data_IF_139539540920
#
_entry.id   IF_139539540920
#
_cell.length_a   1.000
_cell.length_b   1.000
_cell.length_c   1.000
_cell.angle_alpha   90.00
_cell.angle_beta   90.00
_cell.angle_gamma   90.00
#
_symmetry.space_group_name_H-M   'P 1'
#
loop_
_entity.id
_entity.type
_entity.pdbx_description
1 polymer ?
#
# COMPACT_ATOMS: atom_id res chain seq x y z
N UNK A 1 4.27 7.68 -22.50
CA UNK A 1 3.30 8.45 -21.77
C UNK A 1 2.14 7.36 -21.38
N UNK A 2 1.44 7.01 -22.17
CA UNK A 2 0.14 6.33 -21.73
C UNK A 2 1.09 5.61 -20.55
N UNK A 3 2.10 4.41 -20.57
CA UNK A 3 2.73 3.40 -20.01
C UNK A 3 2.76 3.99 -18.48
N UNK A 4 3.32 4.73 -18.63
CA UNK A 4 3.37 6.10 -16.93
C UNK A 4 1.95 5.99 -16.59
N UNK A 5 1.44 6.56 -17.04
CA UNK A 5 -0.23 6.67 -16.79
C UNK A 5 -1.26 5.26 -16.79
N UNK A 6 -1.27 4.50 -16.87
CA UNK A 6 -1.71 2.91 -17.15
C UNK A 6 -0.65 2.21 -16.21
N UNK A 7 0.38 2.34 -15.62
CA UNK A 7 1.10 1.93 -14.41
C UNK A 7 0.84 2.64 -13.03
N UNK A 8 0.48 4.29 -13.32
CA UNK A 8 0.07 4.52 -12.12
C UNK A 8 -1.20 4.25 -11.48
N UNK A 9 -2.52 4.03 -12.78
CA UNK A 9 -3.39 3.37 -11.95
C UNK A 9 -3.51 2.24 -11.84
N UNK A 10 -3.01 1.27 -12.13
CA UNK A 10 -2.70 -0.28 -11.51
C UNK A 10 -2.22 0.03 -10.04
N UNK A 11 -1.12 0.95 -9.90
CA UNK A 11 -0.62 1.06 -8.69
C UNK A 11 -1.63 1.58 -7.49
N UNK A 12 -2.51 2.25 -8.54
CA UNK A 12 -3.26 3.33 -7.52
C UNK A 12 -4.49 2.32 -6.68
N UNK A 13 -4.91 1.08 -8.30
CA UNK A 13 -5.80 0.41 -7.91
C UNK A 13 -6.05 -0.38 -6.67
N UNK A 14 -4.37 -0.86 -6.82
CA UNK A 14 -4.24 -1.82 -5.42
C UNK A 14 -3.81 -1.41 -4.39
N UNK A 15 -3.27 0.12 -4.14
CA UNK A 15 -3.37 0.52 -3.21
C UNK A 15 -4.10 0.82 -2.55
N UNK A 16 -5.57 1.06 -3.33
CA UNK A 16 -7.01 1.57 -3.14
C UNK A 16 -7.69 0.15 -2.30
N UNK A 17 -7.30 -1.15 -2.78
CA UNK A 17 -7.58 -2.49 -2.43
C UNK A 17 -7.17 -2.63 -1.44
N UNK A 18 -5.81 -2.82 -1.04
CA UNK A 18 -5.13 -2.63 0.16
C UNK A 18 -5.57 -1.58 1.44
N UNK A 19 -5.68 -0.25 1.13
CA UNK A 19 -6.03 0.06 2.25
C UNK A 19 -7.65 -0.11 2.25
N UNK A 20 -8.64 -0.30 1.32
CA UNK A 20 -9.76 -0.88 1.83
C UNK A 20 -10.05 -1.56 3.06
N UNK A 21 -8.84 -3.09 3.06
CA UNK A 21 -8.96 -4.16 3.59
C UNK A 21 -8.39 -3.86 5.21
N UNK A 22 -7.38 -2.82 4.75
CA UNK A 22 -6.56 -2.11 6.47
C UNK A 22 -7.84 -1.36 7.12
N UNK A 23 -8.75 -0.42 6.66
CA UNK A 23 -9.85 0.29 7.14
C UNK A 23 -10.70 -0.67 7.08
N UNK A 24 -11.10 -1.65 6.67
CA UNK A 24 -12.17 -2.52 7.58
C UNK A 24 -11.44 -3.41 8.87
N UNK A 25 -10.19 -3.41 8.98
CA UNK A 25 -9.82 -4.32 10.01
C UNK A 25 -9.13 -3.46 10.83
N UNK A 26 -8.99 -2.30 10.62
CA UNK A 26 -9.05 -0.98 12.00
C UNK A 26 -10.37 -0.96 12.42
N UNK A 27 -11.61 -1.03 11.73
CA UNK A 27 -12.51 -0.81 12.94
C UNK A 27 -13.04 -2.00 13.31
N UNK A 28 -12.79 -3.13 13.03
CA UNK A 28 -12.75 -4.62 13.76
C UNK A 28 -11.40 -4.66 14.79
N UNK A 29 -10.94 -4.33 15.08
CA UNK A 29 -9.40 -4.10 15.58
C UNK A 29 -10.18 -2.98 16.69
N UNK A 30 -11.03 -2.37 17.08
CA UNK A 30 -11.58 -1.24 17.58
C UNK A 30 -11.95 -2.26 19.31
N UNK A 31 -10.97 -1.87 20.25
CA UNK A 31 -11.54 -2.48 21.56
C UNK A 31 -10.68 -3.91 21.81
N UNK A 32 -9.83 -4.19 20.65
CA UNK A 32 -8.79 -5.27 20.22
C UNK A 32 -7.47 -4.78 20.43
N UNK A 33 -7.02 -4.44 21.69
CA UNK A 33 -5.65 -4.27 22.21
C UNK A 33 -4.29 -4.79 21.05
N UNK A 34 -4.53 -6.59 21.24
CA UNK A 34 -4.26 -7.44 20.60
C UNK A 34 -3.87 -6.92 19.07
N UNK A 35 -4.75 -6.83 18.74
CA UNK A 35 -4.65 -6.00 16.93
C UNK A 35 -4.42 -4.47 16.78
N UNK A 36 -3.84 -3.72 17.69
CA UNK A 36 -3.12 -2.69 17.35
C UNK A 36 -1.71 -2.48 16.75
N UNK A 37 -0.72 -3.64 17.32
CA UNK A 37 0.85 -3.70 16.92
C UNK A 37 0.58 -3.81 15.15
N UNK A 38 -0.44 -4.91 14.47
CA UNK A 38 -1.01 -5.41 13.29
C UNK A 38 -1.52 -4.34 12.75
N UNK A 39 -2.09 -3.06 12.86
CA UNK A 39 -2.82 -2.10 12.00
C UNK A 39 -1.69 -1.29 12.23
N UNK A 40 -1.10 -0.82 13.56
CA UNK A 40 0.21 -0.02 13.43
C UNK A 40 1.51 -0.16 12.15
N UNK A 41 1.53 -1.62 11.92
CA UNK A 41 2.51 -1.62 10.72
C UNK A 41 2.13 -1.84 9.94
N UNK A 42 0.94 -2.45 9.41
CA UNK A 42 -0.26 -2.17 8.08
C UNK A 42 -0.23 -0.83 7.37
N UNK A 43 -0.52 0.27 9.00
CA UNK A 43 -0.73 1.32 8.26
C UNK A 43 0.85 2.37 8.07
N UNK A 44 2.22 1.87 8.75
CA UNK A 44 3.08 2.15 8.39
C UNK A 44 3.45 1.54 6.74
N UNK A 45 3.46 0.46 6.31
CA UNK A 45 3.09 -0.09 5.01
C UNK A 45 2.30 1.09 4.10
N UNK A 46 1.30 1.00 4.53
CA UNK A 46 0.17 1.79 3.82
C UNK A 46 1.06 3.51 3.23
N UNK A 47 1.54 3.73 4.54
CA UNK A 47 2.11 5.60 3.69
C UNK A 47 2.91 5.30 3.26
N UNK A 48 3.97 4.13 3.63
CA UNK A 48 4.97 4.19 2.50
C UNK A 48 5.07 3.72 1.14
N UNK A 49 4.22 3.33 0.49
CA UNK A 49 3.45 2.90 -0.78
C UNK A 49 2.73 4.65 -1.00
N UNK A 50 2.13 4.58 -0.41
CA UNK A 50 1.58 6.15 -0.87
C UNK A 50 2.18 7.18 -1.05
N UNK A 51 3.30 7.57 0.00
CA UNK A 51 4.70 8.34 -0.56
C UNK A 51 5.24 7.92 -2.02
N UNK A 52 5.60 6.55 -2.24
CA UNK A 52 6.07 6.22 -3.46
C UNK A 52 4.94 6.38 -4.58
N UNK A 53 3.89 6.26 -4.49
CA UNK A 53 2.89 6.87 -5.39
C UNK A 53 2.91 8.49 -5.66
N UNK A 54 2.84 9.01 -4.84
CA UNK A 54 2.91 10.41 -4.72
C UNK A 54 4.07 10.94 -5.75
N UNK A 55 5.30 10.17 -5.54
CA UNK A 55 6.96 10.39 -6.08
C UNK A 55 6.53 10.27 -7.80
N UNK A 56 5.85 9.01 -7.89
CA UNK A 56 5.65 8.29 -8.99
C UNK A 56 4.75 9.28 -10.16
N UNK A 57 3.87 10.27 -9.28
CA UNK A 57 2.42 11.05 -9.80
C UNK A 57 4.06 12.37 -10.00
N UNK A 58 4.75 12.86 -9.56
CA UNK A 58 5.23 14.31 -9.64
C UNK A 58 6.77 13.48 -10.40
N UNK A 59 7.19 12.70 -10.71
CA UNK A 59 8.48 11.99 -11.78
C UNK A 59 8.55 12.84 -12.70
N UNK A 60 9.42 13.04 -13.51
CA UNK A 60 9.14 13.21 -15.66
C UNK A 60 8.68 11.74 -16.06
N UNK A 61 8.66 11.98 -17.55
CA UNK A 61 8.27 10.82 -18.23
C UNK A 61 9.50 10.24 -17.90
N UNK A 62 11.03 10.65 -17.85
CA UNK A 62 12.34 9.89 -17.89
C UNK A 62 13.08 9.75 -16.40
N UNK A 63 12.44 9.91 -15.46
CA UNK A 63 13.12 9.21 -14.41
C UNK A 63 12.18 8.46 -13.62
N UNK A 64 10.51 8.38 -14.12
CA UNK A 64 9.59 7.21 -13.21
C UNK A 64 9.99 5.99 -13.40
N UNK A 65 10.93 5.47 -14.56
CA UNK A 65 11.33 3.86 -14.78
C UNK A 65 11.98 3.89 -13.65
N UNK A 66 12.90 4.43 -12.99
CA UNK A 66 13.55 4.29 -11.73
C UNK A 66 12.99 4.28 -10.44
N UNK A 67 11.54 4.96 -10.54
CA UNK A 67 10.60 4.48 -9.21
C UNK A 67 10.03 3.36 -9.36
N UNK A 68 9.76 2.98 -10.12
CA UNK A 68 9.08 1.74 -10.44
C UNK A 68 9.33 0.19 -9.64
N UNK A 69 10.37 -0.17 -9.66
CA UNK A 69 11.25 -1.07 -8.20
C UNK A 69 10.48 -0.60 -6.86
N UNK A 70 11.20 0.99 -6.30
CA UNK A 70 10.61 1.35 -5.45
C UNK A 70 9.02 0.95 -4.80
N UNK A 71 8.64 1.46 -5.86
CA UNK A 71 6.94 1.17 -5.82
C UNK A 71 6.39 0.14 -5.77
N UNK A 72 7.03 -0.56 -6.18
CA UNK A 72 6.31 -2.56 -6.30
C UNK A 72 6.94 -2.76 -5.42
N UNK A 73 8.29 -2.71 -4.98
CA UNK A 73 8.67 -3.25 -3.21
C UNK A 73 7.75 -2.81 -2.64
N UNK A 74 7.21 -1.89 -1.89
CA UNK A 74 6.57 -1.22 -1.38
C UNK A 74 4.75 -1.61 -1.22
N UNK A 75 4.14 -2.18 -2.75
CA UNK A 75 3.63 -2.59 -2.88
C UNK A 75 3.65 -4.40 -2.60
N UNK A 76 4.28 -4.79 -2.31
CA UNK A 76 4.57 -5.97 -2.38
C UNK A 76 4.87 -6.21 -0.79
N UNK A 77 5.72 -5.65 -0.23
CA UNK A 77 5.56 -5.61 1.51
C UNK A 77 4.44 -5.37 2.38
N UNK A 78 3.32 -4.10 1.57
CA UNK A 78 2.32 -3.84 2.11
C UNK A 78 1.03 -5.15 1.68
N UNK A 79 1.17 -5.64 0.40
CA UNK A 79 0.76 -6.86 0.49
C UNK A 79 0.94 -8.28 1.06
N UNK A 80 2.02 -8.64 1.30
CA UNK A 80 3.06 -9.91 2.40
C UNK A 80 2.67 -9.15 3.77
N UNK A 81 2.45 -7.90 3.82
CA UNK A 81 1.71 -7.62 5.47
C UNK A 81 0.38 -8.04 5.76
N UNK A 82 -0.17 -7.06 4.77
CA UNK A 82 -1.96 -7.71 5.03
C UNK A 82 -2.04 -9.47 4.82
N UNK A 83 -1.41 -9.97 3.89
CA UNK A 83 -1.95 -11.07 3.97
C UNK A 83 -1.21 -12.34 5.30
N UNK A 84 0.02 -11.66 5.97
CA UNK A 84 0.09 -11.93 7.31
C UNK A 84 -0.63 -12.01 8.44
N UNK A 85 -0.99 -10.45 8.39
CA UNK A 85 -1.96 -10.19 9.21
C UNK A 85 -3.66 -10.93 9.27
N UNK A 86 -4.10 -10.95 8.30
CA UNK A 86 -5.23 -11.63 7.88
C UNK A 86 -5.86 -12.84 8.52
N UNK A 87 -4.87 -13.61 9.22
CA UNK A 87 -5.70 -14.92 9.87
C UNK A 87 -5.58 -14.21 11.15
N UNK A 88 -5.30 -13.26 11.61
CA UNK A 88 -5.89 -12.31 12.67
C UNK A 88 -7.42 -11.89 12.94
N UNK A 89 -7.76 -11.32 11.71
CA UNK A 89 -8.72 -10.67 11.44
C UNK A 89 -9.85 -11.21 10.77
N UNK A 90 -9.97 -12.71 10.81
CA UNK A 90 -10.68 -13.69 10.39
C UNK A 90 -11.57 -14.16 11.67
#
# INVERSE_FOLDING_TARGET
MADKAAYQKQVQMRLNSLSGQINQWRNMATGRPQLAADITNLDSKRSAAERQLAALRSASNTSWEGLRGSIDAALNDLQNAVNSSRPRFL
#
